data_IF_961096469967
#
_entry.id   IF_961096469967
#
_cell.length_a   1.000
_cell.length_b   1.000
_cell.length_c   1.000
_cell.angle_alpha   90.00
_cell.angle_beta   90.00
_cell.angle_gamma   90.00
#
_symmetry.space_group_name_H-M   'P 1'
#
loop_
_entity.id
_entity.type
_entity.pdbx_description
1 polymer ?
#
# COMPACT_ATOMS: atom_id res chain seq x y z
N UNK A 1 -34.56 -0.89 2.37
CA UNK A 1 -33.27 -1.93 2.05
C UNK A 1 -33.50 -3.08 1.49
N UNK A 2 -32.47 -2.99 0.29
CA UNK A 2 -32.31 -3.87 -0.61
C UNK A 2 -31.26 -4.57 -0.06
N UNK A 3 -31.62 -5.98 -0.09
CA UNK A 3 -30.52 -6.83 0.44
C UNK A 3 -29.87 -7.31 -1.03
N UNK A 4 -28.38 -6.81 -1.77
CA UNK A 4 -27.93 -6.90 -2.73
C UNK A 4 -27.89 -8.53 -2.24
N UNK A 5 -28.46 -9.42 -3.10
CA UNK A 5 -28.27 -10.92 -3.00
C UNK A 5 -26.93 -10.94 -3.32
N UNK A 6 -25.66 -12.14 -2.88
CA UNK A 6 -25.10 -12.46 -3.37
C UNK A 6 -24.86 -13.13 -4.47
N UNK A 7 -24.09 -12.95 -5.78
CA UNK A 7 -24.11 -13.46 -6.97
C UNK A 7 -24.13 -14.72 -6.95
N UNK A 8 -24.98 -15.18 -7.67
CA UNK A 8 -25.15 -17.17 -7.56
C UNK A 8 -23.90 -17.56 -8.32
N UNK A 9 -23.68 -18.83 -8.15
CA UNK A 9 -22.06 -19.65 -8.99
C UNK A 9 -22.57 -19.41 -10.62
N UNK A 10 -21.45 -18.95 -10.77
CA UNK A 10 -21.37 -18.82 -12.30
C UNK A 10 -20.46 -19.34 -13.19
N UNK A 11 -20.69 -20.28 -13.96
CA UNK A 11 -19.69 -21.22 -14.81
C UNK A 11 -19.08 -20.26 -15.80
N UNK A 12 -17.60 -20.15 -15.87
CA UNK A 12 -17.00 -18.79 -17.01
C UNK A 12 -17.33 -19.75 -18.67
N UNK A 13 -17.40 -18.41 -18.74
CA UNK A 13 -17.89 -18.76 -20.20
C UNK A 13 -16.48 -17.68 -21.29
N UNK A 14 -16.01 -18.35 -22.24
CA UNK A 14 -15.36 -17.45 -22.81
C UNK A 14 -16.02 -16.49 -23.93
N UNK A 15 -16.89 -16.68 -24.39
CA UNK A 15 -17.80 -15.57 -25.10
C UNK A 15 -18.09 -14.14 -24.50
N UNK A 16 -18.17 -14.15 -22.92
CA UNK A 16 -18.88 -13.41 -22.28
C UNK A 16 -18.07 -12.83 -21.09
N UNK A 17 -18.12 -11.47 -20.92
CA UNK A 17 -16.96 -10.79 -19.38
C UNK A 17 -17.96 -11.41 -18.28
N UNK A 18 -17.78 -12.52 -18.00
CA UNK A 18 -18.47 -12.25 -16.37
C UNK A 18 -18.28 -11.25 -15.59
N UNK A 19 -18.81 -11.44 -14.20
CA UNK A 19 -18.20 -10.47 -13.02
C UNK A 19 -16.64 -10.14 -12.64
N UNK A 20 -16.42 -9.11 -11.39
CA UNK A 20 -15.21 -8.69 -11.54
C UNK A 20 -14.27 -9.83 -10.77
N UNK A 21 -15.51 -10.29 -9.92
CA UNK A 21 -15.19 -11.38 -8.70
C UNK A 21 -14.68 -12.75 -10.09
N UNK A 22 -14.95 -12.73 -10.51
CA UNK A 22 -14.72 -14.25 -11.46
C UNK A 22 -13.42 -13.95 -11.82
N UNK A 23 -13.11 -12.33 -12.34
CA UNK A 23 -11.70 -12.09 -13.24
C UNK A 23 -10.74 -11.97 -12.07
N UNK A 24 -11.44 -11.39 -11.03
CA UNK A 24 -10.02 -12.03 -9.97
C UNK A 24 -9.86 -13.83 -9.17
N UNK A 25 -10.10 -14.10 -9.56
CA UNK A 25 -10.61 -15.92 -9.48
C UNK A 25 -9.96 -16.39 -10.56
N UNK A 26 -9.94 -15.49 -12.07
CA UNK A 26 -9.12 -15.79 -13.29
C UNK A 26 -7.61 -15.79 -12.71
N UNK A 27 -7.63 -14.64 -12.23
CA UNK A 27 -6.43 -14.08 -12.05
C UNK A 27 -5.10 -14.75 -11.41
N UNK A 28 -6.01 -15.23 -10.20
CA UNK A 28 -5.65 -15.93 -9.17
C UNK A 28 -5.12 -17.44 -9.43
N UNK A 29 -5.84 -17.82 -10.61
CA UNK A 29 -5.97 -19.25 -10.93
C UNK A 29 -5.02 -19.03 -12.62
N UNK A 30 -4.67 -18.17 -12.88
CA UNK A 30 -3.10 -18.24 -13.72
C UNK A 30 -1.69 -17.59 -12.91
N UNK A 31 -2.27 -18.20 -11.62
CA UNK A 31 -0.73 -17.83 -11.18
C UNK A 31 -0.19 -16.55 -10.98
N UNK A 32 -0.98 -15.55 -10.74
CA UNK A 32 -0.41 -14.04 -10.79
C UNK A 32 -0.52 -13.99 -9.17
N UNK A 33 0.69 -12.96 -9.02
CA UNK A 33 1.64 -12.92 -7.15
C UNK A 33 1.19 -11.67 -7.03
N UNK A 34 0.45 -10.85 -5.84
CA UNK A 34 -0.09 -11.95 -4.77
C UNK A 34 -1.18 -11.82 -5.26
N UNK A 35 -1.62 -12.90 -5.03
CA UNK A 35 -3.16 -13.52 -5.01
C UNK A 35 -4.54 -12.12 -4.41
N UNK A 36 -5.01 -12.17 -5.31
CA UNK A 36 -6.22 -11.15 -5.24
C UNK A 36 -7.08 -11.42 -4.36
N UNK A 37 -7.50 -10.66 -3.16
CA UNK A 37 -9.21 -11.30 -2.43
C UNK A 37 -10.33 -11.26 -3.96
N UNK A 38 -11.00 -11.65 -3.83
CA UNK A 38 -12.16 -11.48 -4.47
C UNK A 38 -12.97 -10.79 -4.31
N UNK A 39 -13.05 -9.52 -4.27
CA UNK A 39 -13.90 -8.04 -3.29
C UNK A 39 -15.37 -8.00 -4.41
N UNK A 40 -14.80 -8.92 -6.14
CA UNK A 40 -15.69 -8.37 -6.48
C UNK A 40 -16.25 -6.82 -7.17
N UNK A 41 -15.02 -6.00 -6.61
CA UNK A 41 -14.59 -4.35 -7.27
C UNK A 41 -13.04 -4.30 -8.27
N UNK A 42 -13.42 -3.31 -8.74
CA UNK A 42 -12.21 -3.02 -9.58
C UNK A 42 -11.71 -2.07 -8.99
N UNK A 43 -10.56 -2.91 -7.88
CA UNK A 43 -9.87 -2.20 -6.73
C UNK A 43 -8.16 -2.08 -7.96
N UNK A 44 -7.38 -0.52 -7.36
CA UNK A 44 -5.84 -0.67 -7.31
C UNK A 44 -5.62 -1.70 -7.83
N UNK A 45 -5.47 -3.14 -6.46
CA UNK A 45 -4.95 -4.02 -6.80
C UNK A 45 -5.64 -5.05 -7.89
N UNK A 46 -6.20 -5.10 -8.77
CA UNK A 46 -7.36 -5.23 -9.47
C UNK A 46 -6.82 -4.97 -10.73
N UNK A 47 -6.96 -4.00 -10.73
CA UNK A 47 -6.41 -2.53 -12.35
C UNK A 47 -4.79 -3.23 -12.23
N UNK A 48 -4.03 -3.28 -11.47
CA UNK A 48 -2.47 -3.07 -11.88
C UNK A 48 -2.26 -4.82 -12.13
N UNK A 49 -3.21 -5.52 -11.21
CA UNK A 49 -2.76 -6.99 -11.71
C UNK A 49 -3.50 -7.20 -13.55
N UNK A 50 -4.72 -6.58 -13.63
CA UNK A 50 -5.23 -6.62 -14.46
C UNK A 50 -4.33 -6.34 -16.04
N UNK A 51 -3.84 -4.55 -15.57
CA UNK A 51 -2.77 -4.30 -16.75
C UNK A 51 -1.69 -5.34 -16.82
N UNK A 52 -1.16 -5.75 -15.37
CA UNK A 52 0.51 -6.53 -15.55
C UNK A 52 -0.02 -8.16 -16.70
N UNK A 53 -1.32 -8.83 -16.59
CA UNK A 53 -2.30 -9.88 -17.29
C UNK A 53 -2.00 -9.11 -18.85
N UNK A 54 -2.69 -7.80 -19.23
CA UNK A 54 -2.43 -7.75 -20.55
C UNK A 54 -1.35 -7.19 -21.36
N UNK A 55 -0.32 -7.00 -20.76
CA UNK A 55 1.20 -6.63 -20.75
C UNK A 55 1.28 -8.01 -21.11
N UNK A 56 1.64 -8.72 -20.29
CA UNK A 56 2.45 -10.36 -19.99
C UNK A 56 1.60 -10.89 -21.26
N UNK A 57 0.35 -10.45 -21.83
CA UNK A 57 -0.05 -11.45 -22.88
C UNK A 57 -0.14 -10.81 -24.49
N UNK A 58 0.81 -9.41 -24.31
CA UNK A 58 0.65 -8.44 -25.75
C UNK A 58 -0.53 -7.92 -25.74
N UNK A 59 -1.55 -8.02 -25.22
CA UNK A 59 -3.00 -7.31 -24.82
C UNK A 59 -3.00 -5.33 -24.32
N UNK A 60 -3.94 -4.62 -25.39
CA UNK A 60 -3.72 -2.93 -24.76
C UNK A 60 -4.04 -3.01 -23.42
N UNK A 61 -2.90 -2.32 -22.80
CA UNK A 61 -2.70 -1.93 -21.29
C UNK A 61 -4.06 -1.03 -20.79
N UNK A 62 -5.35 -1.72 -21.05
CA UNK A 62 -6.53 -0.85 -20.51
C UNK A 62 -6.81 -0.82 -18.89
N UNK A 63 -6.35 -1.44 -18.39
CA UNK A 63 -6.81 -2.44 -16.60
C UNK A 63 -8.43 -2.38 -16.72
N UNK A 64 -8.78 -2.55 -17.77
CA UNK A 64 -10.14 -2.91 -17.95
C UNK A 64 -10.32 -4.36 -18.41
N UNK A 65 -11.61 -5.10 -17.93
CA UNK A 65 -11.82 -6.56 -18.03
C UNK A 65 -13.23 -6.17 -19.46
N UNK A 66 -12.09 -6.16 -20.50
CA UNK A 66 -13.11 -6.51 -22.18
C UNK A 66 -12.54 -7.57 -22.50
N UNK A 67 -13.56 -8.06 -23.75
CA UNK A 67 -13.62 -9.14 -24.21
C UNK A 67 -12.59 -10.15 -24.65
N UNK A 68 -11.97 -9.52 -25.17
CA UNK A 68 -10.07 -10.20 -24.84
C UNK A 68 -9.22 -10.19 -24.10
N UNK A 69 -9.69 -9.77 -23.47
CA UNK A 69 -8.89 -9.93 -21.82
C UNK A 69 -9.66 -10.77 -21.05
N UNK A 70 -11.11 -10.92 -21.44
CA UNK A 70 -11.25 -12.28 -20.46
C UNK A 70 -11.39 -13.72 -20.99
N UNK A 71 -11.41 -13.64 -22.58
CA UNK A 71 -11.03 -14.77 -23.59
C UNK A 71 -9.55 -15.11 -22.88
N UNK A 72 -8.58 -14.16 -22.72
CA UNK A 72 -7.67 -14.55 -22.92
C UNK A 72 -7.12 -15.21 -21.79
N UNK A 73 -7.69 -14.72 -20.53
CA UNK A 73 -7.71 -15.49 -19.09
C UNK A 73 -8.59 -16.49 -19.10
N UNK A 74 -9.63 -16.90 -19.62
CA UNK A 74 -10.28 -18.07 -19.57
C UNK A 74 -9.44 -18.90 -19.99
N UNK A 75 -8.67 -18.92 -21.02
CA UNK A 75 -8.19 -19.82 -21.85
C UNK A 75 -6.52 -19.80 -21.13
N UNK A 76 -6.09 -19.07 -20.46
CA UNK A 76 -4.50 -18.87 -19.60
C UNK A 76 -4.56 -20.49 -18.97
N UNK A 77 -3.21 -21.14 -18.99
CA UNK A 77 -2.83 -22.04 -17.96
C UNK A 77 -3.40 -22.12 -16.67
N UNK A 78 -3.95 -22.72 -16.09
CA UNK A 78 -3.86 -22.83 -14.51
C UNK A 78 -3.64 -23.13 -13.83
N UNK A 79 -2.96 -22.90 -12.41
CA UNK A 79 -2.31 -23.36 -11.38
C UNK A 79 -3.42 -25.23 -10.90
N UNK A 80 -2.27 -26.24 -10.67
CA UNK A 80 -3.37 -27.36 -10.34
C UNK A 80 -4.47 -26.98 -8.93
N UNK A 81 -5.60 -27.43 -9.57
CA UNK A 81 -6.83 -27.53 -7.88
C UNK A 81 -7.11 -26.14 -8.21
N UNK A 82 -7.23 -25.34 -8.84
CA UNK A 82 -7.97 -23.81 -9.28
C UNK A 82 -9.41 -24.48 -9.73
N UNK A 83 -10.67 -23.60 -9.13
CA UNK A 83 -11.73 -24.03 -9.90
C UNK A 83 -12.17 -23.05 -10.78
N UNK A 84 -12.99 -23.16 -11.64
CA UNK A 84 -13.70 -22.46 -12.74
C UNK A 84 -15.21 -21.78 -11.50
N UNK A 85 -15.10 -22.21 -10.49
CA UNK A 85 -16.51 -21.56 -9.95
C UNK A 85 -16.11 -20.26 -9.18
N UNK A 86 -16.78 -19.06 -9.43
CA UNK A 86 -16.20 -18.05 -8.55
C UNK A 86 -16.52 -18.23 -6.91
N UNK A 87 -15.39 -18.16 -6.27
CA UNK A 87 -15.48 -18.15 -4.81
C UNK A 87 -16.43 -17.38 -4.32
N UNK A 88 -16.84 -17.08 -2.96
CA UNK A 88 -17.49 -16.20 -2.10
C UNK A 88 -16.70 -14.59 -1.80
N UNK A 89 -17.48 -13.67 -2.23
CA UNK A 89 -17.14 -12.67 -1.92
C UNK A 89 -16.02 -12.65 -0.75
N UNK A 90 -15.12 -12.07 -0.99
CA UNK A 90 -14.55 -11.84 0.01
C UNK A 90 -14.72 -9.69 0.26
N UNK A 91 -15.43 -9.94 1.28
CA UNK A 91 -15.87 -8.55 1.59
C UNK A 91 -14.80 -8.27 2.80
N UNK A 92 -13.85 -7.05 1.68
CA UNK A 92 -13.13 -6.41 3.10
C UNK A 92 -14.00 -5.84 4.28
N UNK A 93 -13.21 -6.42 5.53
CA UNK A 93 -13.84 -6.24 7.18
C UNK A 93 -13.56 -5.03 6.60
N UNK A 94 -14.48 -3.38 6.68
CA UNK A 94 -14.71 -2.07 6.48
C UNK A 94 -13.71 -1.90 8.00
N UNK A 95 -12.43 -1.62 7.79
CA UNK A 95 -11.56 -1.05 8.58
C UNK A 95 -11.87 0.25 8.58
N UNK A 96 -12.31 1.35 9.18
CA UNK A 96 -12.63 2.54 9.28
C UNK A 96 -11.18 3.23 9.35
N UNK A 97 -11.52 4.40 8.76
CA UNK A 97 -10.08 4.93 8.73
C UNK A 97 -8.84 4.82 9.62
N UNK A 98 -9.57 5.11 11.09
CA UNK A 98 -8.89 4.84 12.34
C UNK A 98 -8.19 3.25 12.40
N UNK A 99 -8.89 2.37 12.01
CA UNK A 99 -8.23 1.51 11.62
C UNK A 99 -6.72 0.99 11.14
N UNK A 100 -7.03 1.72 10.13
CA UNK A 100 -5.53 1.77 8.57
C UNK A 100 -4.29 1.94 9.83
N UNK A 101 -4.24 3.63 10.60
CA UNK A 101 -3.07 3.62 11.68
C UNK A 101 -2.98 2.84 12.47
N UNK A 102 -3.90 2.47 12.99
CA UNK A 102 -3.95 1.10 14.38
C UNK A 102 -3.21 -0.32 13.50
N UNK A 103 -3.55 -0.75 12.31
CA UNK A 103 -3.04 -1.80 11.80
C UNK A 103 -1.73 -1.66 11.26
N UNK A 104 -1.03 -0.58 10.47
CA UNK A 104 0.23 -0.62 10.52
C UNK A 104 1.08 -0.27 11.63
N UNK A 105 0.78 0.31 12.36
CA UNK A 105 1.26 0.77 14.07
C UNK A 105 1.36 -1.13 14.32
N UNK A 106 0.42 -1.69 14.68
CA UNK A 106 0.17 -3.20 15.39
C UNK A 106 1.33 -4.46 14.45
N UNK A 107 1.31 -3.62 13.03
CA UNK A 107 2.05 -4.87 12.28
C UNK A 107 3.67 -4.31 12.13
N UNK A 108 4.11 -2.70 12.19
CA UNK A 108 5.41 -2.15 11.82
C UNK A 108 6.25 -2.25 13.12
N UNK A 109 5.10 -2.16 13.86
CA UNK A 109 5.97 -2.66 15.46
C UNK A 109 6.54 -3.73 16.16
N UNK A 110 6.41 -4.35 15.23
CA UNK A 110 6.50 -5.75 15.24
C UNK A 110 8.09 -6.39 14.87
N UNK A 111 9.27 -6.57 15.02
CA UNK A 111 10.98 -6.75 14.59
C UNK A 111 10.74 -7.53 13.43
N UNK A 112 9.84 -8.68 13.66
CA UNK A 112 9.64 -9.83 12.35
C UNK A 112 8.93 -9.08 11.15
N UNK A 113 8.19 -8.59 11.12
CA UNK A 113 7.44 -7.48 10.58
C UNK A 113 8.16 -6.15 9.35
N UNK A 114 8.85 -5.89 10.64
CA UNK A 114 10.01 -4.81 10.33
C UNK A 114 11.18 -5.75 9.42
N UNK A 115 11.79 -6.74 9.55
CA UNK A 115 12.38 -7.65 9.25
C UNK A 115 11.85 -8.20 7.59
N UNK A 116 10.78 -8.70 7.71
CA UNK A 116 9.97 -8.74 6.33
C UNK A 116 9.76 -7.19 5.38
N UNK A 117 9.37 -6.39 5.97
CA UNK A 117 9.45 -4.84 5.05
C UNK A 117 11.24 -4.47 4.42
N UNK A 118 11.97 -4.63 5.54
CA UNK A 118 13.01 -4.31 5.05
C UNK A 118 13.70 -5.90 3.75
N UNK A 119 13.08 -6.78 4.12
CA UNK A 119 13.75 -8.25 3.12
C UNK A 119 12.53 -7.59 1.62
N UNK A 120 11.50 -6.97 1.87
CA UNK A 120 10.95 -6.60 0.83
C UNK A 120 11.63 -5.88 -0.13
N UNK A 121 11.99 -4.44 1.02
CA UNK A 121 12.04 -3.24 -0.38
C UNK A 121 13.62 -3.67 -0.81
N UNK A 122 14.70 -4.30 0.30
CA UNK A 122 15.58 -5.25 -0.71
C UNK A 122 15.67 -5.57 -1.70
N UNK A 123 14.47 -6.33 -2.11
CA UNK A 123 14.12 -7.45 -3.05
C UNK A 123 13.69 -6.15 -4.45
N UNK A 124 12.90 -4.96 -4.23
CA UNK A 124 12.10 -4.06 -5.09
C UNK A 124 13.02 -3.20 -5.48
N UNK A 125 13.53 -2.22 -4.55
CA UNK A 125 14.53 -1.41 -4.42
C UNK A 125 15.90 -1.47 -4.11
N UNK A 126 16.55 -2.21 -3.60
CA UNK A 126 17.82 -3.02 -3.79
C UNK A 126 18.70 -1.92 -2.35
N UNK A 127 18.15 -0.88 -1.93
CA UNK A 127 18.95 -0.51 -1.04
C UNK A 127 17.61 0.30 0.51
N UNK A 128 18.89 0.53 1.53
CA UNK A 128 18.02 1.34 2.76
C UNK A 128 18.55 2.91 2.31
N UNK A 129 19.64 3.06 1.81
CA UNK A 129 19.94 4.44 1.60
C UNK A 129 18.44 5.39 0.57
N UNK A 130 18.50 6.46 1.11
CA UNK A 130 17.22 7.15 0.92
C UNK A 130 15.52 6.20 0.17
N UNK A 131 15.23 5.46 1.54
CA UNK A 131 14.38 4.39 0.96
C UNK A 131 13.06 4.64 2.02
N UNK A 132 13.12 5.82 2.99
CA UNK A 132 12.23 5.92 3.79
C UNK A 132 10.35 5.99 3.29
N UNK A 133 10.55 6.46 1.58
CA UNK A 133 9.47 6.30 1.61
C UNK A 133 8.90 4.52 0.97
N UNK A 134 10.39 4.11 0.89
CA UNK A 134 10.09 2.66 0.06
C UNK A 134 9.73 1.70 1.01
N UNK A 135 10.00 1.82 2.63
CA UNK A 135 10.21 1.38 3.72
C UNK A 135 8.38 1.41 4.04
N UNK A 136 8.07 2.55 4.60
CA UNK A 136 6.73 3.07 4.58
C UNK A 136 5.37 2.85 4.03
N UNK A 137 5.90 2.91 2.28
CA UNK A 137 4.95 2.45 1.20
C UNK A 137 4.72 0.67 1.60
N UNK A 138 5.80 0.46 2.05
CA UNK A 138 6.20 -1.57 1.54
C UNK A 138 5.52 -1.94 2.81
N UNK A 139 5.55 -1.22 4.14
CA UNK A 139 4.94 -1.84 5.38
C UNK A 139 3.50 -1.34 5.37
N UNK A 140 3.10 -0.36 4.65
CA UNK A 140 1.19 0.13 4.32
C UNK A 140 1.10 -1.59 3.25
N UNK A 141 1.62 -2.14 2.05
CA UNK A 141 1.30 -3.29 1.48
C UNK A 141 1.03 -4.39 2.56
N UNK A 142 2.23 -4.49 3.18
CA UNK A 142 2.06 -5.66 3.62
C UNK A 142 1.16 -5.51 5.28
N UNK A 143 1.14 -4.58 5.44
CA UNK A 143 -0.09 -4.44 6.53
C UNK A 143 -1.81 -4.49 6.02
N UNK A 144 -1.56 -4.70 4.63
CA UNK A 144 -3.23 -5.04 4.08
C UNK A 144 -3.48 -3.12 3.36
N UNK A 145 -2.98 -2.29 3.27
CA UNK A 145 -3.07 -1.17 2.72
C UNK A 145 -2.57 -1.04 1.71
N UNK A 146 -3.48 -0.77 0.18
CA UNK A 146 -2.17 -0.67 -1.00
C UNK A 146 -2.21 0.36 -1.00
N UNK A 147 -0.65 0.47 -1.88
CA UNK A 147 0.03 1.70 -2.24
C UNK A 147 0.35 0.82 -3.41
N UNK A 148 0.25 2.02 -4.73
CA UNK A 148 1.63 1.57 -6.12
C UNK A 148 2.27 1.83 -5.71
N UNK A 149 3.48 0.47 -6.18
CA UNK A 149 4.77 0.90 -6.54
C UNK A 149 5.18 1.91 -7.82
N UNK A 150 4.38 2.28 -8.46
CA UNK A 150 4.56 3.00 -9.57
C UNK A 150 4.03 4.65 -9.54
N UNK A 151 4.10 5.27 -10.84
CA UNK A 151 3.97 6.60 -10.77
C UNK A 151 2.43 7.05 -10.28
N UNK A 152 2.24 7.78 -10.03
CA UNK A 152 1.04 9.24 -10.32
C UNK A 152 1.84 10.41 -11.00
N UNK A 153 1.17 10.73 -12.26
CA UNK A 153 1.80 12.20 -12.74
C UNK A 153 3.24 12.15 -12.83
N UNK A 154 3.62 11.13 -13.26
CA UNK A 154 5.10 10.77 -13.91
C UNK A 154 6.28 10.76 -12.46
N UNK A 155 5.81 11.00 -11.01
CA UNK A 155 6.73 10.82 -9.94
C UNK A 155 6.11 9.56 -9.41
N UNK A 156 7.50 9.18 -9.09
CA UNK A 156 7.34 7.47 -7.74
C UNK A 156 6.50 7.56 -6.35
N UNK A 157 5.30 7.26 -6.41
CA UNK A 157 4.89 7.07 -5.35
C UNK A 157 5.38 6.75 -4.22
N UNK A 158 5.94 5.59 -4.33
CA UNK A 158 7.05 4.80 -3.73
C UNK A 158 8.75 4.45 -3.15
N UNK A 159 8.47 6.09 -3.77
CA UNK A 159 10.17 6.60 -3.92
C UNK A 159 10.10 8.03 -3.64
N UNK A 160 9.03 9.18 -3.37
CA UNK A 160 9.10 10.67 -3.24
C UNK A 160 7.81 10.67 -2.14
N UNK A 161 8.49 11.96 -1.43
CA UNK A 161 8.00 11.88 0.00
C UNK A 161 6.70 12.68 -0.95
N UNK A 162 6.58 13.49 -1.61
CA UNK A 162 5.75 14.37 -2.28
C UNK A 162 4.82 13.94 -2.88
N UNK A 163 4.49 12.75 -3.79
CA UNK A 163 3.91 11.63 -4.88
C UNK A 163 3.17 10.91 -3.26
N UNK A 164 4.02 10.27 -2.15
CA UNK A 164 3.27 9.86 -1.50
C UNK A 164 2.57 11.06 -0.67
N UNK A 165 3.27 11.22 -0.28
CA UNK A 165 1.70 12.13 0.98
C UNK A 165 0.66 12.76 0.12
N UNK A 166 0.82 13.29 -1.67
CA UNK A 166 -0.44 13.29 -2.23
C UNK A 166 -1.17 12.24 -2.30
N UNK A 167 -0.76 11.09 -2.81
CA UNK A 167 -1.44 9.85 -2.56
C UNK A 167 -2.26 9.61 -1.40
N UNK A 168 -1.66 9.84 -0.13
CA UNK A 168 -1.82 9.48 0.83
C UNK A 168 -3.06 10.32 1.11
N UNK A 169 -3.33 11.71 0.42
CA UNK A 169 -4.09 12.76 0.78
C UNK A 169 -5.09 12.19 -0.13
N UNK A 170 -5.13 12.11 -0.94
CA UNK A 170 -6.27 11.69 -2.12
C UNK A 170 -7.03 10.29 -2.08
N UNK A 171 -6.28 9.53 -0.97
CA UNK A 171 -7.25 8.51 -0.29
C UNK A 171 -7.61 8.87 1.16
N UNK A 172 -7.77 9.99 1.06
CA UNK A 172 -8.99 10.17 2.29
C UNK A 172 -7.97 10.41 3.72
N UNK A 173 -6.50 10.77 3.17
CA UNK A 173 -5.44 10.59 4.54
C UNK A 173 -5.71 11.81 5.03
N UNK A 174 -5.84 12.56 6.29
CA UNK A 174 -6.00 13.99 7.00
C UNK A 174 -4.55 14.49 7.35
N UNK A 175 -4.52 15.46 7.28
CA UNK A 175 -2.94 16.00 7.81
C UNK A 175 -3.21 17.05 8.74
N UNK A 176 -2.18 17.27 9.60
CA UNK A 176 -2.00 17.16 11.10
C UNK A 176 -0.80 17.70 11.17
N UNK A 177 -0.78 19.10 12.06
CA UNK A 177 0.54 20.16 12.22
C UNK A 177 0.91 20.04 13.43
N UNK A 178 -0.03 19.75 14.60
CA UNK A 178 0.12 20.14 15.89
C UNK A 178 1.22 18.74 16.47
N UNK A 179 2.16 18.60 16.59
CA UNK A 179 2.98 16.91 16.82
C UNK A 179 3.03 16.93 18.25
N UNK A 180 1.74 17.32 19.10
CA UNK A 180 1.45 17.03 20.50
C UNK A 180 0.73 15.53 20.45
N UNK A 181 -0.41 15.86 19.38
CA UNK A 181 -1.34 15.35 18.72
C UNK A 181 -0.80 13.44 18.17
N UNK A 182 0.26 13.54 17.97
CA UNK A 182 0.88 12.35 17.22
C UNK A 182 0.10 10.93 17.97
N UNK A 183 -0.32 10.05 17.39
CA UNK A 183 -0.60 8.60 17.76
C UNK A 183 -0.14 7.52 17.17
N UNK A 184 0.40 6.35 18.00
CA UNK A 184 0.74 5.33 17.02
C UNK A 184 0.65 4.94 15.67
N UNK A 185 1.32 4.70 14.20
CA UNK A 185 1.04 4.62 13.06
C UNK A 185 1.11 5.84 12.20
N UNK A 186 1.06 7.21 13.11
CA UNK A 186 0.87 8.28 11.98
C UNK A 186 2.38 7.99 11.64
N UNK A 187 1.56 8.78 9.99
CA UNK A 187 2.83 8.49 8.78
C UNK A 187 3.39 10.48 9.06
N UNK A 188 4.67 10.04 9.54
CA UNK A 188 4.86 11.97 9.57
C UNK A 188 6.08 12.14 8.38
N UNK A 189 6.11 13.78 8.25
CA UNK A 189 6.89 13.84 7.44
C UNK A 189 7.34 15.26 7.94
N UNK A 190 8.96 15.32 7.25
CA UNK A 190 9.41 16.14 7.78
C UNK A 190 9.60 17.71 7.34
N UNK A 191 10.49 18.53 7.60
CA UNK A 191 11.00 19.53 7.38
C UNK A 191 11.12 19.77 5.86
N UNK A 192 11.61 20.87 4.74
CA UNK A 192 11.99 21.08 3.76
C UNK A 192 13.85 20.30 3.83
N UNK A 193 14.08 19.51 2.82
CA UNK A 193 15.63 19.71 2.88
C UNK A 193 16.18 19.75 1.53
N UNK A 194 17.59 19.38 1.24
CA UNK A 194 18.29 19.70 0.32
C UNK A 194 17.57 19.28 -1.04
N UNK A 195 16.00 18.86 -1.43
CA UNK A 195 15.76 18.68 -2.69
C UNK A 195 14.66 19.53 -3.42
N UNK A 196 14.64 20.64 -2.46
CA UNK A 196 13.63 21.28 -3.01
C UNK A 196 12.71 22.50 -2.37
N UNK A 197 11.67 23.69 -2.53
CA UNK A 197 11.35 24.17 -2.05
C UNK A 197 9.42 23.26 -1.98
N UNK A 198 9.04 23.29 -0.99
CA UNK A 198 7.93 22.20 -0.66
C UNK A 198 7.86 20.86 -0.52
N UNK A 199 9.36 20.51 -0.18
CA UNK A 199 9.90 18.81 -0.61
C UNK A 199 10.00 18.36 0.79
N UNK A 200 9.09 17.71 1.77
CA UNK A 200 9.85 16.45 2.67
C UNK A 200 10.98 15.81 2.78
N UNK A 201 12.03 16.05 3.20
CA UNK A 201 13.02 15.75 3.54
C UNK A 201 13.41 13.99 3.49
N UNK A 202 11.76 13.57 4.80
CA UNK A 202 12.24 12.74 4.93
C UNK A 202 10.58 11.78 5.53
N UNK A 203 10.67 10.42 5.38
CA UNK A 203 9.34 9.58 6.24
C UNK A 203 9.22 8.83 7.06
N UNK A 204 8.33 8.84 7.94
CA UNK A 204 8.77 7.48 8.97
C UNK A 204 7.52 7.41 9.76
N UNK A 205 7.30 6.33 10.42
CA UNK A 205 6.16 5.94 11.52
C UNK A 205 6.14 6.31 12.69
N UNK A 206 5.44 7.42 13.50
CA UNK A 206 5.62 7.60 14.91
C UNK A 206 5.11 6.10 15.48
N UNK A 207 5.93 5.59 16.32
CA UNK A 207 5.50 4.57 17.53
C UNK A 207 4.58 4.80 19.11
N UNK A 208 5.66 5.75 19.51
CA UNK A 208 5.49 6.01 20.95
C UNK A 208 5.96 7.40 21.53
N UNK A 209 5.67 8.10 22.59
CA UNK A 209 6.29 8.86 22.65
C UNK A 209 7.14 8.10 23.87
N UNK A 210 8.69 8.90 23.86
CA UNK A 210 9.58 7.65 24.91
C UNK A 210 9.83 9.29 26.12
N UNK A 211 9.96 10.50 25.99
CA UNK A 211 9.42 11.44 26.89
C UNK A 211 9.20 12.94 25.99
N UNK A 212 7.40 12.40 26.33
CA UNK A 212 6.91 13.44 25.73
C UNK A 212 7.21 14.89 26.63
N UNK A 213 7.32 15.29 27.31
CA UNK A 213 8.19 16.42 27.76
C UNK A 213 9.31 17.23 26.75
N UNK A 214 10.13 16.25 26.55
CA UNK A 214 11.23 17.00 25.59
C UNK A 214 11.61 16.75 24.17
N UNK A 215 9.83 16.01 24.11
CA UNK A 215 8.95 15.65 22.29
C UNK A 215 10.23 14.46 21.86
N UNK A 216 10.90 13.62 22.80
CA UNK A 216 11.32 12.44 21.99
C UNK A 216 10.66 11.50 22.11
N UNK A 217 10.80 10.80 21.02
CA UNK A 217 9.65 9.55 20.68
C UNK A 217 10.52 8.32 20.00
N UNK A 218 9.55 7.19 19.87
CA UNK A 218 10.19 6.23 19.11
C UNK A 218 9.57 6.05 17.75
N UNK A 219 10.47 5.94 16.77
CA UNK A 219 9.64 5.75 15.41
C UNK A 219 10.75 4.85 14.92
N UNK A 220 9.73 4.37 13.49
CA UNK A 220 10.32 3.49 12.78
C UNK A 220 10.54 3.66 11.16
N UNK A 221 11.63 3.53 10.81
CA UNK A 221 12.02 3.82 9.05
C UNK A 221 12.95 3.15 8.39
N UNK A 222 13.30 3.68 7.56
CA UNK A 222 14.92 2.84 6.80
C UNK A 222 15.79 2.66 7.57
N UNK A 223 16.14 3.77 8.70
CA UNK A 223 17.47 4.21 9.63
C UNK A 223 17.66 2.73 10.08
N UNK A 224 16.40 1.91 11.03
CA UNK A 224 16.58 0.91 11.98
C UNK A 224 14.99 0.85 12.54
N UNK A 225 14.90 -0.25 12.82
CA UNK A 225 13.33 -1.16 13.26
C UNK A 225 12.95 0.15 14.67
N UNK A 226 13.51 0.50 15.59
CA UNK A 226 13.06 1.69 16.47
C UNK A 226 14.27 2.46 16.83
N UNK A 227 13.85 4.19 16.24
CA UNK A 227 14.94 4.15 17.44
C UNK A 227 14.63 5.40 17.91
N UNK A 228 15.21 6.56 18.57
CA UNK A 228 14.58 7.29 19.47
C UNK A 228 14.92 8.87 19.14
N UNK A 229 13.99 9.47 18.12
CA UNK A 229 14.29 11.03 17.79
C UNK A 229 13.37 12.15 18.67
N UNK A 230 14.64 13.53 18.48
CA UNK A 230 13.15 14.66 18.79
C UNK A 230 12.88 15.31 17.92
N UNK A 231 11.15 15.12 18.02
CA UNK A 231 10.19 15.07 16.77
C UNK A 231 10.64 16.67 16.39
N UNK A 232 11.36 17.91 17.36
CA UNK A 232 11.22 19.17 16.93
C UNK A 232 12.73 19.86 16.76
N UNK A 233 13.55 18.50 16.98
CA UNK A 233 14.88 19.57 16.43
C UNK A 233 15.72 18.40 15.60
N UNK A 234 16.49 18.88 14.55
CA UNK A 234 17.52 18.30 13.76
C UNK A 234 18.69 17.68 14.73
N UNK A 235 19.68 16.88 13.73
CA UNK A 235 20.90 16.43 14.09
C UNK A 235 20.75 15.35 14.79
N UNK A 236 21.78 14.99 15.36
CA UNK A 236 21.69 13.72 16.05
C UNK A 236 22.18 12.56 15.28
N UNK A 237 22.83 10.97 15.99
CA UNK A 237 23.27 9.91 14.99
C UNK A 237 22.68 9.46 13.77
N UNK A 238 21.54 9.90 13.32
CA UNK A 238 20.57 8.92 12.44
C UNK A 238 20.15 11.00 11.18
N UNK A 239 21.17 12.27 11.99
CA UNK A 239 21.13 13.26 10.53
C UNK A 239 19.71 13.83 10.40
N UNK A 240 18.76 13.65 11.76
CA UNK A 240 16.68 14.21 11.64
C UNK A 240 16.55 15.57 11.38
N UNK A 241 15.94 15.67 9.90
CA UNK A 241 15.21 16.73 9.98
C UNK A 241 13.61 17.27 10.47
N UNK A 242 13.34 18.10 11.22
CA UNK A 242 12.69 18.21 12.35
C UNK A 242 10.77 17.96 11.48
N UNK A 243 10.01 17.81 12.24
CA UNK A 243 8.91 17.39 12.05
C UNK A 243 7.78 18.89 10.97
N UNK A 244 7.11 18.46 10.38
CA UNK A 244 6.65 20.10 9.69
C UNK A 244 4.83 19.22 9.69
N UNK A 245 4.77 18.02 9.49
CA UNK A 245 3.07 17.27 9.65
C UNK A 245 2.63 15.71 9.35
N UNK A 246 2.39 15.32 9.79
CA UNK A 246 1.82 13.73 9.86
C UNK A 246 0.49 14.29 8.96
N UNK A 247 0.30 12.29 8.83
CA UNK A 247 -0.79 11.73 8.19
C UNK A 247 -1.54 10.70 9.00
N UNK A 248 -2.97 11.09 9.35
CA UNK A 248 -3.56 9.66 10.00
C UNK A 248 -4.86 9.50 9.02
N UNK A 249 -4.77 8.22 8.43
CA UNK A 249 -6.02 7.59 7.81
C UNK A 249 -7.29 7.66 8.82
#
# INVERSE_FOLDING_TARGET
>A
MESKKNPKPQKLHPSTVGSIAAWQNILNGCGYNPPLPITGGMDGATVDMTNKFQNDLGLPKTGKVDLATWKAGVNHKKIPGWSEVTPPLFKPQSISPDTITKHLHDFYSQRKNYDAVHRNVMGWFGTTKNGCVAFVSSALRLSGYHVPKTNLDGANISLWTVSFSKYLRSKGWKPFTDSKTLQPGDIVFTQEGGFGKGVPAHVYVFVSWDNKANQVAWVIDNQAFTHRRNINKGGGGFNFTPFAYYLRA
#
